data_IF_981238462605
#
_entry.id   IF_981238462605
#
_cell.length_a   1.000
_cell.length_b   1.000
_cell.length_c   1.000
_cell.angle_alpha   90.00
_cell.angle_beta   90.00
_cell.angle_gamma   90.00
#
_symmetry.space_group_name_H-M   'P 1'
#
loop_
_entity.id
_entity.type
_entity.pdbx_description
1 polymer ?
#
# COMPACT_ATOMS: atom_id res chain seq x y z
N UNK A 1 -4.64 -22.79 1.39
CA UNK A 1 -5.52 -22.50 1.99
C UNK A 1 -5.72 -21.11 2.01
N UNK A 2 -7.11 -20.70 0.93
CA UNK A 2 -7.46 -19.27 1.07
C UNK A 2 -8.02 -19.30 2.20
N UNK A 3 -7.94 -17.37 2.67
CA UNK A 3 -8.30 -16.85 3.59
C UNK A 3 -8.64 -15.49 3.09
N UNK A 4 -10.11 -15.48 3.53
CA UNK A 4 -10.78 -14.06 2.89
C UNK A 4 -10.85 -13.15 3.95
N UNK A 5 -10.38 -12.02 3.64
CA UNK A 5 -10.48 -10.45 4.53
C UNK A 5 -11.27 -9.46 4.21
N UNK A 6 -11.92 -8.78 4.85
CA UNK A 6 -12.46 -7.86 4.33
C UNK A 6 -12.22 -6.59 5.67
N UNK A 7 -12.70 -5.29 4.93
CA UNK A 7 -12.86 -4.13 5.91
C UNK A 7 -14.14 -4.04 6.95
N UNK A 8 -13.67 -3.20 8.00
CA UNK A 8 -15.12 -2.91 8.87
C UNK A 8 -14.99 -4.20 9.66
N UNK A 9 -16.35 -4.27 10.37
CA UNK A 9 -17.10 -5.33 11.40
C UNK A 9 -16.89 -6.61 10.37
N UNK A 10 -17.10 -6.70 8.91
CA UNK A 10 -16.75 -8.29 8.76
C UNK A 10 -15.63 -8.61 8.68
N UNK A 11 -14.52 -8.25 8.71
CA UNK A 11 -12.79 -8.19 9.10
C UNK A 11 -12.72 -8.43 10.30
N UNK A 12 -12.86 -8.20 10.60
CA UNK A 12 -13.37 -8.70 12.31
C UNK A 12 -13.66 -10.09 12.67
N UNK A 13 -14.76 -10.38 12.06
CA UNK A 13 -15.19 -11.77 12.07
C UNK A 13 -14.23 -12.71 11.16
N UNK A 14 -13.36 -12.12 10.17
CA UNK A 14 -13.33 -12.95 9.06
C UNK A 14 -11.82 -13.13 9.93
N UNK A 15 -10.92 -12.37 10.45
CA UNK A 15 -9.70 -12.41 11.11
C UNK A 15 -10.03 -13.46 12.60
N UNK A 16 -11.13 -13.42 13.30
CA UNK A 16 -11.68 -14.57 14.15
C UNK A 16 -11.84 -15.49 14.07
N UNK A 17 -12.59 -15.64 12.30
CA UNK A 17 -12.72 -17.45 12.17
C UNK A 17 -11.26 -18.02 11.87
N UNK A 18 -10.52 -16.75 11.51
CA UNK A 18 -9.14 -17.75 11.80
C UNK A 18 -8.10 -17.44 12.20
N UNK A 19 -8.66 -17.61 13.42
CA UNK A 19 -7.76 -17.17 14.67
C UNK A 19 -7.02 -18.81 15.02
N UNK A 20 -6.80 -19.70 14.12
CA UNK A 20 -6.13 -21.10 14.64
C UNK A 20 -5.00 -21.14 13.89
N UNK A 21 -4.73 -19.73 12.98
CA UNK A 21 -3.50 -19.18 12.37
C UNK A 21 -2.60 -18.31 13.28
N UNK A 22 -2.54 -18.40 14.91
CA UNK A 22 -2.03 -17.86 15.79
C UNK A 22 -2.16 -16.66 16.75
N UNK A 23 -2.81 -16.51 17.58
CA UNK A 23 -3.45 -15.90 18.49
C UNK A 23 -2.37 -14.42 19.23
N UNK A 24 -2.85 -13.13 18.76
CA UNK A 24 -1.56 -12.49 19.95
C UNK A 24 -2.53 -10.86 19.41
N UNK A 25 -4.27 -11.09 19.72
CA UNK A 25 -5.15 -10.45 19.65
C UNK A 25 -4.65 -9.42 20.65
N UNK A 26 -4.33 -8.25 20.41
CA UNK A 26 -4.03 -7.16 21.46
C UNK A 26 -4.94 -5.55 21.34
N UNK A 27 -5.73 -5.45 22.08
CA UNK A 27 -6.24 -3.97 22.69
C UNK A 27 -5.56 -3.15 23.44
N UNK A 28 -5.28 -2.22 22.68
CA UNK A 28 -4.85 -0.76 23.53
C UNK A 28 -5.29 -0.27 24.02
N UNK A 29 -4.86 0.33 24.93
CA UNK A 29 -6.06 1.19 26.33
C UNK A 29 -6.73 2.17 25.61
N UNK A 30 -6.21 2.46 24.58
CA UNK A 30 -6.72 3.65 23.58
C UNK A 30 -7.37 3.42 22.43
N UNK A 31 -8.27 1.81 22.38
CA UNK A 31 -9.18 1.89 21.74
C UNK A 31 -8.50 1.10 20.04
N UNK A 32 -7.49 1.16 20.25
CA UNK A 32 -6.40 0.03 18.77
C UNK A 32 -6.61 -1.37 19.35
N UNK A 33 -7.28 -2.23 17.86
CA UNK A 33 -6.96 -3.81 18.28
C UNK A 33 -6.24 -4.29 16.84
N UNK A 34 -5.43 -4.85 17.00
CA UNK A 34 -4.53 -5.87 16.55
C UNK A 34 -5.23 -7.13 16.19
N UNK A 35 -5.24 -7.60 15.15
CA UNK A 35 -5.50 -9.30 15.06
C UNK A 35 -4.42 -9.78 13.60
N UNK A 36 -3.63 -10.54 14.03
CA UNK A 36 -2.82 -11.19 13.52
C UNK A 36 -3.38 -12.77 13.00
N UNK A 37 -2.72 -13.14 11.58
CA UNK A 37 -2.97 -14.27 11.06
C UNK A 37 -1.25 -14.77 10.56
N UNK A 38 -0.71 -15.82 11.23
CA UNK A 38 0.78 -16.16 10.66
C UNK A 38 0.86 -17.68 10.45
N UNK A 39 1.21 -17.47 8.87
CA UNK A 39 2.11 -18.99 8.39
C UNK A 39 2.93 -19.23 8.20
N UNK A 40 3.44 -20.95 8.45
CA UNK A 40 4.40 -21.55 8.39
C UNK A 40 5.05 -21.15 6.98
N UNK A 41 6.08 -21.43 7.11
CA UNK A 41 7.29 -21.19 5.75
C UNK A 41 7.22 -22.20 5.31
N UNK A 42 6.93 -23.35 5.85
CA UNK A 42 6.55 -24.76 4.79
C UNK A 42 5.09 -24.82 4.57
N UNK A 43 4.61 -24.13 4.62
CA UNK A 43 3.11 -23.99 4.47
C UNK A 43 2.65 -22.80 4.41
N UNK A 44 2.96 -21.42 3.08
CA UNK A 44 2.38 -20.45 3.33
C UNK A 44 1.11 -20.13 2.97
N UNK A 45 0.36 -19.12 3.08
CA UNK A 45 -1.25 -19.01 2.59
C UNK A 45 -1.30 -18.50 1.40
N UNK A 46 -2.43 -18.13 1.27
CA UNK A 46 -3.46 -17.39 0.06
C UNK A 46 -4.47 -16.43 0.63
N UNK A 47 -3.94 -15.20 0.47
CA UNK A 47 -5.20 -14.51 1.15
C UNK A 47 -5.67 -13.59 0.25
N UNK A 48 -7.40 -13.49 -0.06
CA UNK A 48 -7.86 -12.28 -0.58
C UNK A 48 -8.49 -11.41 0.18
N UNK A 49 -8.00 -10.38 -0.28
CA UNK A 49 -8.48 -8.58 0.21
C UNK A 49 -9.41 -8.40 -1.08
N UNK A 50 -10.86 -8.34 0.02
CA UNK A 50 -12.29 -7.45 -0.80
C UNK A 50 -12.06 -6.08 -0.03
N UNK A 51 -12.57 -5.20 -1.31
CA UNK A 51 -13.18 -4.35 -1.23
C UNK A 51 -14.07 -4.14 -2.07
N UNK A 52 -14.70 -3.01 -1.98
CA UNK A 52 -16.50 -2.51 -2.19
C UNK A 52 -16.54 -3.06 -4.04
N UNK A 53 -15.75 -3.14 -5.00
CA UNK A 53 -15.76 -3.03 -5.89
C UNK A 53 -14.93 -4.59 -6.75
N UNK A 54 -14.14 -5.06 -6.28
CA UNK A 54 -13.06 -5.72 -6.06
C UNK A 54 -12.75 -6.77 -5.18
N UNK A 55 -11.31 -7.41 -5.16
CA UNK A 55 -10.91 -8.13 -5.14
C UNK A 55 -9.30 -8.26 -5.03
N UNK A 56 -8.15 -8.48 -4.39
CA UNK A 56 -6.54 -8.73 -4.74
C UNK A 56 -6.35 -10.56 -3.93
N UNK A 57 -5.58 -10.94 -5.15
CA UNK A 57 -5.51 -12.32 -4.65
C UNK A 57 -4.05 -12.38 -4.44
N UNK A 58 -3.11 -12.53 -3.06
CA UNK A 58 -1.73 -12.64 -2.72
C UNK A 58 -1.36 -13.94 -2.33
N UNK A 59 -0.61 -14.43 -2.50
CA UNK A 59 0.11 -15.72 -2.52
C UNK A 59 1.14 -15.73 -1.85
N UNK A 60 1.73 -16.72 -1.50
CA UNK A 60 2.70 -16.98 -0.96
C UNK A 60 3.09 -16.00 0.77
N UNK A 61 1.42 -16.31 1.36
CA UNK A 61 1.36 -15.31 2.28
C UNK A 61 2.21 -15.60 3.81
N UNK A 62 3.37 -15.20 4.33
CA UNK A 62 2.91 -15.23 6.23
C UNK A 62 2.72 -14.60 6.96
N UNK A 63 1.79 -13.70 6.57
CA UNK A 63 1.78 -13.02 7.66
C UNK A 63 0.50 -11.92 6.67
N UNK A 64 -0.57 -11.41 7.94
CA UNK A 64 -1.29 -10.96 7.90
C UNK A 64 -1.92 -10.19 8.82
N UNK A 65 -2.37 -8.71 8.82
CA UNK A 65 -2.63 -7.98 10.08
C UNK A 65 -3.29 -7.40 10.08
N UNK A 66 -4.28 -7.41 10.82
CA UNK A 66 -5.83 -6.14 10.67
C UNK A 66 -5.46 -5.12 11.57
N UNK A 67 -5.71 -3.91 11.49
CA UNK A 67 -5.86 -2.75 12.37
C UNK A 67 -6.81 -2.49 12.63
N UNK A 68 -7.45 -2.30 13.67
CA UNK A 68 -9.35 -1.90 14.09
C UNK A 68 -8.86 -0.77 15.09
N UNK A 69 -9.39 0.14 14.95
CA UNK A 69 -9.65 1.10 15.90
C UNK A 69 -11.55 1.26 16.19
N UNK A 70 -12.13 0.91 17.25
CA UNK A 70 -13.05 1.45 17.23
C UNK A 70 -13.57 3.09 17.36
N UNK A 71 -13.91 3.64 16.50
CA UNK A 71 -14.36 4.93 16.67
C UNK A 71 -16.21 5.25 16.29
N UNK A 72 -16.16 6.18 16.86
CA UNK A 72 -18.00 6.22 16.60
C UNK A 72 -18.43 6.59 15.17
N UNK A 73 -17.77 6.62 14.06
CA UNK A 73 -17.45 6.86 13.26
C UNK A 73 -17.06 6.01 12.02
N UNK A 74 -16.32 5.40 12.44
CA UNK A 74 -16.29 3.96 11.81
C UNK A 74 -15.73 2.47 13.14
N UNK A 75 -16.53 1.45 12.28
CA UNK A 75 -16.10 0.23 13.16
C UNK A 75 -15.26 -0.97 12.80
N UNK A 76 -14.16 -1.37 13.49
CA UNK A 76 -13.72 -2.66 13.15
C UNK A 76 -12.28 -2.33 12.30
N UNK A 77 -12.28 -3.38 11.26
CA UNK A 77 -10.65 -3.25 10.77
C UNK A 77 -10.98 -2.23 9.44
N UNK A 78 -9.81 -1.13 9.47
CA UNK A 78 -9.47 -0.40 8.96
C UNK A 78 -8.18 0.00 8.05
N UNK A 79 -7.44 -0.78 8.37
CA UNK A 79 -6.08 -1.33 7.83
C UNK A 79 -5.65 -2.99 7.96
N UNK A 80 -5.53 -3.30 6.97
CA UNK A 80 -4.86 -4.29 6.57
C UNK A 80 -3.22 -4.72 5.65
N UNK A 81 -2.61 -5.30 6.84
CA UNK A 81 -0.92 -5.36 6.42
C UNK A 81 -0.51 -6.80 6.16
N UNK A 82 -0.36 -7.15 4.84
CA UNK A 82 0.08 -8.73 4.17
C UNK A 82 1.31 -8.63 4.15
N UNK A 83 1.75 -9.66 4.74
CA UNK A 83 3.58 -9.65 3.93
C UNK A 83 3.16 -11.02 3.38
N UNK A 84 3.65 -10.94 2.17
CA UNK A 84 4.02 -12.21 0.89
C UNK A 84 5.43 -12.39 0.62
N UNK A 85 6.37 -13.52 0.37
CA UNK A 85 7.44 -14.09 0.60
C UNK A 85 7.73 -14.91 -0.94
N UNK A 86 8.33 -14.59 -2.26
CA UNK A 86 8.31 -15.41 -2.76
C UNK A 86 10.45 -15.92 -2.70
N UNK A 87 10.38 -16.84 -2.63
CA UNK A 87 11.75 -17.39 -2.05
C UNK A 87 11.78 -19.01 -2.40
N UNK A 88 12.89 -19.63 -2.61
CA UNK A 88 13.54 -20.88 -2.63
C UNK A 88 14.41 -20.68 -1.73
N UNK A 89 15.00 -22.86 -1.59
CA UNK A 89 15.80 -22.90 -0.72
C UNK A 89 17.42 -22.38 -0.93
N UNK A 90 17.92 -22.17 -2.23
CA UNK A 90 18.95 -21.32 -2.63
C UNK A 90 18.93 -19.62 -2.87
N UNK A 91 17.61 -19.07 -2.76
CA UNK A 91 17.10 -17.51 -3.36
C UNK A 91 16.74 -18.10 -4.79
N UNK A 92 16.56 -17.11 -5.33
CA UNK A 92 15.49 -16.83 -6.74
C UNK A 92 16.74 -16.36 -7.39
N UNK A 93 16.61 -16.46 -8.89
CA UNK A 93 17.19 -15.08 -9.66
C UNK A 93 16.59 -13.78 -9.92
N UNK A 94 16.92 -13.03 -10.53
CA UNK A 94 16.84 -11.75 -11.13
C UNK A 94 15.12 -11.91 -11.87
N UNK A 95 15.01 -12.78 -12.74
CA UNK A 95 14.32 -13.02 -13.43
C UNK A 95 12.89 -13.52 -13.17
N UNK A 96 13.09 -14.08 -12.02
CA UNK A 96 12.24 -14.74 -11.09
C UNK A 96 11.84 -13.83 -10.24
N UNK A 97 12.51 -12.57 -9.45
CA UNK A 97 11.88 -12.01 -8.66
C UNK A 97 11.04 -10.52 -9.98
N UNK A 98 11.65 -10.58 -10.79
CA UNK A 98 10.72 -10.19 -12.26
C UNK A 98 9.70 -10.23 -12.57
N UNK A 99 9.37 -11.82 -12.74
CA UNK A 99 8.21 -12.58 -13.02
C UNK A 99 6.93 -12.23 -11.96
N UNK A 100 7.36 -12.15 -10.52
CA UNK A 100 7.20 -11.87 -8.83
C UNK A 100 6.18 -10.52 -9.39
N UNK A 101 7.20 -9.46 -9.47
CA UNK A 101 7.05 -8.40 -9.54
C UNK A 101 5.68 -7.70 -11.03
N UNK A 102 5.83 -8.39 -11.72
CA UNK A 102 5.01 -8.63 -12.93
C UNK A 102 3.15 -9.11 -12.76
N UNK A 103 3.71 -10.05 -12.27
CA UNK A 103 2.28 -10.61 -11.61
C UNK A 103 1.44 -9.82 -10.96
N UNK A 104 2.38 -9.32 -9.56
CA UNK A 104 1.58 -8.16 -8.69
C UNK A 104 0.69 -7.06 -9.54
N UNK A 105 1.74 -6.48 -10.60
CA UNK A 105 1.00 -5.21 -11.50
C UNK A 105 -0.16 -5.70 -12.46
N UNK A 106 0.27 -6.94 -12.68
CA UNK A 106 -0.74 -7.67 -13.80
C UNK A 106 -1.99 -7.82 -13.43
N UNK A 107 -2.40 -8.44 -12.03
CA UNK A 107 -3.14 -8.49 -11.22
C UNK A 107 -3.98 -7.58 -10.61
N UNK A 108 -3.07 -6.23 -10.36
CA UNK A 108 -3.69 -4.85 -9.93
C UNK A 108 -4.47 -4.15 -11.46
N UNK A 109 -3.91 -4.71 -12.97
CA UNK A 109 -4.58 -4.21 -13.81
C UNK A 109 -5.88 -4.76 -14.15
N UNK A 110 -5.54 -5.96 -13.94
CA UNK A 110 -6.80 -7.35 -14.00
C UNK A 110 -8.28 -6.45 -12.68
N UNK A 111 -7.54 -6.34 -11.40
CA UNK A 111 -8.50 -6.00 -11.00
C UNK A 111 -9.13 -4.28 -10.86
N UNK A 112 -8.72 -3.50 -11.78
CA UNK A 112 -8.84 -2.51 -11.71
C UNK A 112 -8.45 -1.49 -10.69
N UNK A 113 -7.25 -1.99 -10.48
CA UNK A 113 -6.63 -0.91 -9.48
C UNK A 113 -6.07 0.15 -10.22
N UNK A 114 -6.02 1.65 -9.59
CA UNK A 114 -5.99 2.85 -10.16
C UNK A 114 -4.37 3.23 -9.84
N UNK A 115 -3.58 3.72 -10.27
CA UNK A 115 -2.94 4.80 -9.98
C UNK A 115 -2.91 5.64 -8.73
N UNK A 116 -2.45 5.94 -7.25
CA UNK A 116 -2.89 6.79 -6.57
C UNK A 116 -1.63 7.34 -6.33
N UNK A 117 -1.99 9.46 -6.34
CA UNK A 117 -1.41 10.24 -5.84
C UNK A 117 -1.73 10.78 -4.63
N UNK A 118 -1.23 11.11 -3.63
CA UNK A 118 -1.65 11.83 -2.24
C UNK A 118 -2.20 13.50 -2.92
N UNK A 119 -3.27 13.47 -2.15
CA UNK A 119 -4.35 15.21 -2.92
C UNK A 119 -3.06 16.47 -2.47
N UNK A 120 -1.72 16.27 -1.95
CA UNK A 120 -1.05 17.29 -2.02
C UNK A 120 -0.02 17.05 -3.13
N UNK A 121 0.68 15.37 -3.32
CA UNK A 121 1.45 15.11 -4.24
C UNK A 121 1.40 15.87 -5.30
N UNK A 122 2.09 16.01 -6.61
CA UNK A 122 2.10 16.37 -7.96
C UNK A 122 2.25 14.99 -8.78
N UNK A 123 1.16 15.16 -9.62
CA UNK A 123 0.73 14.20 -10.47
C UNK A 123 1.59 13.55 -11.87
N UNK A 124 2.69 13.00 -11.56
CA UNK A 124 3.85 13.09 -12.68
C UNK A 124 3.41 12.46 -13.44
N UNK A 125 3.46 12.43 -15.22
CA UNK A 125 3.49 11.89 -15.81
C UNK A 125 3.45 10.38 -16.06
N UNK A 126 3.09 9.59 -16.58
CA UNK A 126 3.24 8.31 -16.68
C UNK A 126 4.85 8.45 -17.47
N UNK A 127 4.76 8.89 -18.50
CA UNK A 127 6.24 8.83 -19.27
C UNK A 127 7.24 9.42 -18.22
N UNK A 128 7.31 10.13 -17.77
CA UNK A 128 8.45 10.45 -16.59
C UNK A 128 8.58 10.29 -15.12
N UNK A 129 7.66 9.00 -15.14
CA UNK A 129 7.47 8.15 -13.47
C UNK A 129 8.71 7.38 -13.81
N UNK A 130 9.49 6.91 -14.05
CA UNK A 130 10.64 6.29 -14.41
C UNK A 130 11.93 7.24 -13.64
N UNK A 131 12.03 8.52 -14.69
CA UNK A 131 12.63 9.65 -14.65
C UNK A 131 12.75 9.93 -12.91
N UNK A 132 11.24 10.45 -12.75
CA UNK A 132 11.38 11.10 -11.41
C UNK A 132 12.06 10.62 -10.36
N UNK A 133 11.64 8.98 -10.31
CA UNK A 133 11.66 7.82 -9.27
C UNK A 133 13.14 7.77 -9.14
N UNK A 134 14.32 8.10 -10.30
CA UNK A 134 15.76 7.74 -10.17
C UNK A 134 15.84 9.22 -9.27
N UNK A 135 15.32 10.46 -9.16
CA UNK A 135 15.37 11.43 -9.05
C UNK A 135 15.25 11.55 -7.86
N UNK A 136 13.78 10.87 -7.33
CA UNK A 136 13.72 10.90 -6.12
C UNK A 136 13.00 9.90 -5.08
N UNK A 137 14.06 9.74 -4.10
CA UNK A 137 13.88 8.24 -3.20
C UNK A 137 12.51 8.63 -2.58
N UNK A 138 12.14 6.98 -2.36
CA UNK A 138 10.42 6.77 -2.23
C UNK A 138 9.66 7.36 -2.32
N UNK A 139 9.46 7.87 -3.81
CA UNK A 139 8.35 8.15 -4.70
C UNK A 139 7.66 6.81 -5.64
N UNK A 140 6.55 6.91 -5.13
CA UNK A 140 5.61 5.64 -5.90
C UNK A 140 6.14 5.34 -7.63
N UNK A 141 6.56 4.93 -7.87
CA UNK A 141 6.18 4.51 -9.53
C UNK A 141 4.59 4.18 -9.92
N UNK A 142 4.04 4.76 -11.30
CA UNK A 142 2.76 4.71 -12.11
C UNK A 142 2.66 2.86 -11.73
N UNK A 143 2.13 2.63 -10.69
CA UNK A 143 1.47 0.83 -10.59
C UNK A 143 0.64 0.75 -12.05
N UNK A 144 0.36 1.07 -13.08
CA UNK A 144 -0.28 0.61 -14.20
C UNK A 144 0.50 0.61 -15.55
N UNK A 145 1.72 1.17 -14.96
CA UNK A 145 3.13 0.98 -16.27
C UNK A 145 3.96 -0.47 -15.77
N UNK A 146 3.97 -1.23 -16.52
CA UNK A 146 4.65 -2.60 -16.24
C UNK A 146 5.77 -2.54 -17.01
N UNK A 147 7.09 -1.83 -15.61
CA UNK A 147 8.04 -1.39 -16.29
C UNK A 147 9.11 -3.03 -17.13
N UNK A 148 9.94 -2.42 -17.65
CA UNK A 148 10.48 -3.60 -18.79
C UNK A 148 11.73 -4.13 -17.68
N UNK A 149 12.03 -5.63 -18.07
CA UNK A 149 13.29 -6.09 -17.08
C UNK A 149 14.36 -5.25 -16.65
N UNK A 150 15.15 -4.36 -17.76
CA UNK A 150 16.31 -3.39 -17.42
C UNK A 150 15.70 -2.76 -16.21
N UNK A 151 14.81 -1.95 -16.84
CA UNK A 151 14.04 -0.35 -15.91
C UNK A 151 13.79 -1.21 -14.74
N UNK A 152 13.14 -2.36 -14.33
CA UNK A 152 12.89 -3.02 -13.24
C UNK A 152 14.42 -2.96 -12.37
N UNK A 153 15.21 -3.90 -13.10
CA UNK A 153 16.50 -4.64 -12.88
C UNK A 153 17.42 -3.21 -11.57
N UNK A 154 17.46 -1.88 -12.34
CA UNK A 154 17.93 -0.83 -12.28
C UNK A 154 16.98 -0.15 -11.21
N UNK A 155 16.07 -0.20 -10.66
CA UNK A 155 15.01 0.18 -9.65
C UNK A 155 15.86 -0.57 -8.19
N UNK A 156 15.08 -1.87 -8.77
CA UNK A 156 14.93 -2.26 -7.06
C UNK A 156 16.65 -2.84 -6.80
N UNK A 157 17.72 -2.66 -7.26
CA UNK A 157 18.85 -2.43 -6.93
C UNK A 157 19.07 -1.14 -6.36
N UNK A 158 18.49 0.25 -6.45
CA UNK A 158 19.05 1.23 -5.67
C UNK A 158 18.10 1.97 -5.02
N UNK A 159 16.61 1.70 -5.60
CA UNK A 159 15.15 2.73 -4.40
C UNK A 159 14.61 1.92 -4.19
N UNK A 160 14.59 0.83 -4.34
CA UNK A 160 13.59 -0.51 -4.09
C UNK A 160 12.43 0.24 -5.12
N UNK A 161 11.21 -0.74 -4.43
CA UNK A 161 9.90 -0.11 -5.53
C UNK A 161 8.83 -0.47 -4.38
N UNK A 162 8.23 1.13 -4.68
CA UNK A 162 6.69 1.04 -4.25
C UNK A 162 5.93 1.93 -5.47
N UNK A 163 4.67 0.80 -5.04
CA UNK A 163 3.05 1.38 -5.66
C UNK A 163 2.45 1.89 -4.68
N UNK A 164 1.72 2.64 -5.25
CA UNK A 164 0.42 3.37 -4.62
C UNK A 164 -0.81 3.50 -5.75
N UNK A 165 -1.85 2.00 -5.11
CA UNK A 165 -2.71 2.63 -6.12
C UNK A 165 -4.24 2.39 -4.76
N UNK A 166 -5.32 2.77 -5.93
CA UNK A 166 -6.54 2.51 -4.75
C UNK A 166 -7.47 1.98 -6.12
N UNK A 167 -8.84 1.18 -5.25
CA UNK A 167 -9.80 0.75 -5.46
C UNK A 167 -11.20 1.24 -4.75
N UNK A 168 -12.01 1.72 -4.98
CA UNK A 168 -13.30 2.13 -4.67
C UNK A 168 -12.52 2.81 -3.39
N UNK A 169 -12.67 2.26 -2.06
CA UNK A 169 -12.87 2.77 -0.52
C UNK A 169 -11.44 2.61 -0.18
N UNK A 170 -10.58 1.85 -1.00
CA UNK A 170 -9.72 1.63 -0.24
C UNK A 170 -8.05 1.91 -0.85
N UNK A 171 -6.84 2.34 -0.56
CA UNK A 171 -5.59 2.62 -1.29
C UNK A 171 -4.88 1.19 -0.78
N UNK A 172 -4.24 1.11 -1.46
CA UNK A 172 -3.09 0.28 -0.83
C UNK A 172 -1.94 0.38 -2.01
N UNK A 173 -0.59 0.83 -0.58
CA UNK A 173 0.82 0.77 -1.11
C UNK A 173 1.36 -0.69 -0.69
N UNK A 174 2.39 -0.72 -2.04
CA UNK A 174 3.22 -2.03 -2.27
C UNK A 174 4.36 -1.68 -2.02
N UNK A 175 5.75 -2.46 -1.54
CA UNK A 175 6.49 -2.51 -1.22
C UNK A 175 7.41 -3.69 -2.01
N UNK A 176 8.80 -3.55 -2.50
CA UNK A 176 9.25 -4.36 -2.72
C UNK A 176 10.33 -4.85 -2.07
N UNK A 177 11.09 -5.67 -1.20
CA UNK A 177 12.37 -5.72 -0.72
C UNK A 177 13.34 -6.98 -1.13
N UNK A 178 14.61 -6.79 -1.22
CA UNK A 178 15.49 -8.22 -1.34
C UNK A 178 15.79 -8.39 0.02
N UNK A 179 15.41 -9.69 0.68
CA UNK A 179 16.64 -9.87 1.87
C UNK A 179 16.96 -11.35 1.38
N UNK A 180 18.31 -11.74 2.25
CA UNK A 180 19.28 -12.24 2.18
C UNK A 180 19.07 -13.80 2.45
N UNK A 181 18.95 -14.80 1.35
CA UNK A 181 18.94 -16.19 1.30
C UNK A 181 19.56 -16.46 2.77
N UNK A 182 19.38 -17.51 3.70
CA UNK A 182 20.16 -17.55 4.93
C UNK A 182 21.38 -18.78 4.56
N UNK A 183 21.42 -19.48 3.39
CA UNK A 183 22.63 -19.68 2.74
C UNK A 183 23.44 -19.13 2.01
N UNK A 184 23.08 -17.72 2.08
CA UNK A 184 23.93 -17.00 0.68
C UNK A 184 25.49 -16.47 2.09
N UNK A 185 25.53 -16.73 2.82
CA UNK A 185 27.08 -16.23 3.35
C UNK A 185 28.31 -16.44 3.33
N UNK A 186 28.28 -18.02 2.46
CA UNK A 186 29.80 -18.92 2.59
C UNK A 186 30.11 -18.77 1.17
N UNK A 187 29.83 -18.12 -0.19
CA UNK A 187 30.01 -18.07 -0.90
C UNK A 187 31.15 -17.45 -1.25
N UNK A 188 32.48 -17.23 -1.03
CA UNK A 188 33.41 -16.45 -1.79
C UNK A 188 33.63 -15.43 -3.05
N UNK A 189 32.87 -15.61 -3.79
CA UNK A 189 32.99 -14.99 -4.83
C UNK A 189 31.13 -14.19 -4.98
N UNK A 190 30.13 -14.07 -4.88
CA UNK A 190 28.99 -13.66 -4.69
C UNK A 190 29.37 -11.71 -4.97
N UNK A 191 28.64 -11.58 -5.98
CA UNK A 191 28.54 -10.24 -6.29
C UNK A 191 27.14 -10.08 -5.91
N UNK A 192 26.52 -8.61 -6.10
CA UNK A 192 25.25 -7.98 -5.90
C UNK A 192 24.49 -8.69 -6.69
N UNK A 193 24.80 -8.83 -8.33
CA UNK A 193 24.03 -9.46 -9.20
C UNK A 193 24.00 -11.09 -9.01
N UNK A 194 24.72 -11.54 -8.58
CA UNK A 194 25.07 -12.85 -8.55
C UNK A 194 24.60 -13.68 -7.15
N UNK A 195 24.55 -12.48 -6.06
CA UNK A 195 23.95 -13.40 -4.81
C UNK A 195 22.43 -13.75 -4.72
N UNK A 196 22.26 -14.58 -4.25
CA UNK A 196 20.61 -15.28 -4.05
C UNK A 196 20.03 -14.61 -3.14
N UNK A 197 18.73 -14.08 -3.13
CA UNK A 197 18.22 -13.39 -2.65
C UNK A 197 17.19 -14.11 -2.45
N UNK A 198 15.58 -13.64 -1.55
CA UNK A 198 14.27 -13.92 -1.72
C UNK A 198 13.26 -12.39 -1.98
N UNK A 199 12.29 -12.34 -2.67
CA UNK A 199 11.67 -11.22 -2.39
C UNK A 199 10.65 -11.22 -1.76
N UNK A 200 10.40 -10.17 -0.44
CA UNK A 200 9.61 -9.99 0.30
C UNK A 200 9.03 -8.76 -0.62
N UNK A 201 7.58 -8.88 -0.52
CA UNK A 201 6.67 -7.88 -0.85
C UNK A 201 5.41 -7.37 0.27
N UNK A 202 5.04 -6.01 0.35
CA UNK A 202 4.64 -5.91 1.85
C UNK A 202 3.02 -5.60 1.33
N UNK A 203 2.25 -5.31 1.49
CA UNK A 203 1.19 -4.58 1.41
C UNK A 203 0.05 -4.06 2.22
N UNK A 204 0.47 -2.86 2.35
CA UNK A 204 -0.65 -2.29 3.04
C UNK A 204 -1.68 -1.38 2.74
N UNK A 205 -2.68 -2.03 2.82
CA UNK A 205 -4.27 -1.51 2.99
C UNK A 205 -4.93 -0.39 3.29
N UNK A 206 -5.30 0.82 3.40
CA UNK A 206 -6.24 1.31 4.22
C UNK A 206 -7.14 2.45 3.32
N UNK A 207 -8.40 2.74 4.24
CA UNK A 207 -9.89 2.82 4.07
C UNK A 207 -9.24 4.18 4.02
N UNK A 208 -10.27 4.80 2.64
CA UNK A 208 -10.15 6.27 2.52
C UNK A 208 -10.44 6.83 3.97
N UNK A 209 -11.71 6.26 4.35
CA UNK A 209 -12.32 6.99 6.01
C UNK A 209 -11.49 7.19 6.79
N UNK A 210 -10.76 5.75 7.18
CA UNK A 210 -9.94 6.05 8.34
C UNK A 210 -8.59 7.46 7.56
N UNK A 211 -8.53 7.30 6.62
CA UNK A 211 -7.09 8.31 6.41
C UNK A 211 -7.26 9.48 6.25
N UNK A 212 -8.67 9.41 5.47
CA UNK A 212 -9.04 10.91 5.15
C UNK A 212 -9.59 11.67 6.75
N UNK A 213 -10.39 11.23 7.71
CA UNK A 213 -10.39 11.28 8.88
C UNK A 213 -9.58 11.88 10.07
N UNK A 214 -8.62 10.98 9.86
CA UNK A 214 -7.13 11.47 10.40
C UNK A 214 -6.42 12.47 10.00
N UNK A 215 -6.69 13.00 8.99
CA UNK A 215 -5.79 14.26 8.39
C UNK A 215 -6.64 15.41 8.25
N UNK A 216 -7.97 15.42 7.77
CA UNK A 216 -9.26 16.35 7.87
C UNK A 216 -9.04 17.17 9.22
N UNK A 217 -8.67 16.46 10.56
CA UNK A 217 -8.43 17.00 11.95
C UNK A 217 -7.22 17.70 12.10
N UNK A 218 -6.56 17.05 11.29
CA UNK A 218 -4.96 17.80 11.34
C UNK A 218 -5.12 19.62 10.91
N UNK A 219 -4.51 20.30 11.80
CA UNK A 219 -4.58 21.82 11.40
C UNK A 219 -3.18 22.69 11.72
N UNK A 220 -2.78 23.33 11.44
CA UNK A 220 -1.99 24.50 11.80
C UNK A 220 -2.18 24.81 13.42
N UNK A 221 -3.31 25.20 13.84
CA UNK A 221 -3.72 25.29 14.95
C UNK A 221 -3.84 24.43 15.89
N UNK A 222 -3.42 23.36 15.54
CA UNK A 222 -3.49 21.69 16.74
C UNK A 222 -4.76 21.04 15.88
N UNK A 223 -4.62 19.71 16.29
CA UNK A 223 -5.45 18.33 16.22
C UNK A 223 -6.69 18.34 16.54
N UNK A 224 -7.60 18.14 15.66
CA UNK A 224 -9.27 18.60 15.88
C UNK A 224 -9.71 17.03 15.76
N UNK A 225 -10.41 16.14 17.01
CA UNK A 225 -10.87 15.05 17.19
C UNK A 225 -11.97 15.13 16.25
N UNK A 226 -12.04 14.80 14.89
CA UNK A 226 -13.74 15.27 13.75
C UNK A 226 -14.54 14.13 14.17
N UNK A 227 -14.10 13.28 14.87
CA UNK A 227 -14.98 12.01 15.22
C UNK A 227 -16.62 12.60 16.20
N UNK A 228 -16.29 13.26 16.48
CA UNK A 228 -17.95 14.24 17.57
C UNK A 228 -18.16 15.18 16.48
N UNK A 229 -17.72 15.58 15.46
CA UNK A 229 -18.64 16.37 14.39
C UNK A 229 -19.75 15.93 13.81
N UNK A 230 -21.04 16.86 13.57
CA UNK A 230 -22.10 16.62 12.99
C UNK A 230 -21.68 16.49 11.22
N UNK A 231 -22.26 16.42 10.15
CA UNK A 231 -21.85 16.02 8.71
C UNK A 231 -21.95 17.90 8.76
N UNK A 232 -22.20 18.51 8.81
CA UNK A 232 -22.10 19.96 8.33
C UNK A 232 -20.60 20.76 8.90
N UNK A 233 -20.63 20.22 10.41
CA UNK A 233 -18.82 20.31 10.83
C UNK A 233 -18.04 19.99 10.33
N UNK A 234 -18.39 18.59 9.84
CA UNK A 234 -17.13 17.63 9.07
C UNK A 234 -17.35 18.26 8.18
N UNK A 235 -18.14 18.29 6.85
CA UNK A 235 -18.01 19.51 5.50
C UNK A 235 -17.02 20.35 5.58
N UNK A 236 -17.60 21.53 6.49
CA UNK A 236 -16.60 22.83 6.40
C UNK A 236 -14.89 21.98 6.49
N UNK A 237 -15.04 21.57 7.56
CA UNK A 237 -12.99 20.90 8.25
C UNK A 237 -12.80 20.36 6.58
N UNK A 238 -13.72 19.63 6.15
CA UNK A 238 -12.99 18.49 4.77
C UNK A 238 -12.69 19.57 3.58
N UNK A 239 -13.66 20.61 3.32
CA UNK A 239 -13.62 21.41 2.49
C UNK A 239 -12.48 22.25 2.50
N UNK A 240 -11.99 22.72 4.25
CA UNK A 240 -10.51 23.98 4.39
C UNK A 240 -9.68 22.51 4.21
N UNK A 241 -9.26 21.67 4.25
CA UNK A 241 -8.28 20.88 3.77
C UNK A 241 -8.13 20.47 2.72
N UNK A 242 -9.21 20.02 1.68
CA UNK A 242 -9.18 19.66 0.03
C UNK A 242 -8.50 21.42 -0.33
N UNK A 243 -8.80 22.33 -0.06
CA UNK A 243 -8.07 23.60 -0.20
C UNK A 243 -6.33 23.72 0.36
N UNK A 244 -6.36 23.35 1.17
CA UNK A 244 -5.16 23.23 2.03
C UNK A 244 -4.20 21.81 0.97
N UNK A 245 -4.30 20.97 0.50
CA UNK A 245 -4.10 20.19 -0.56
C UNK A 245 -3.52 20.72 -1.74
N UNK A 246 -4.85 21.18 -1.93
CA UNK A 246 -4.72 21.70 -3.89
C UNK A 246 -3.76 22.48 -3.70
N UNK A 247 -3.39 23.63 -2.82
CA UNK A 247 -2.29 25.07 -2.80
C UNK A 247 -0.94 23.89 -2.70
N UNK A 248 -0.90 23.04 -2.05
CA UNK A 248 0.38 22.09 -1.65
C UNK A 248 1.04 21.18 -3.18
N UNK A 249 -0.28 20.55 -3.34
CA UNK A 249 -0.20 20.15 -4.93
C UNK A 249 0.14 21.29 -6.23
N UNK A 250 -0.35 22.37 -5.94
CA UNK A 250 -0.05 23.42 -7.49
C UNK A 250 1.12 23.55 -7.28
N UNK A 251 1.99 24.13 -5.67
CA UNK A 251 3.62 24.23 -5.82
C UNK A 251 4.23 23.25 -5.75
N UNK A 252 3.70 21.66 -5.72
CA UNK A 252 4.49 20.88 -5.87
C UNK A 252 4.78 20.62 -7.59
N UNK A 253 3.46 20.69 -8.34
CA UNK A 253 3.52 20.60 -9.68
C UNK A 253 4.00 21.43 -10.35
N UNK A 254 4.46 23.03 -9.67
CA UNK A 254 5.00 23.81 -10.13
C UNK A 254 6.77 23.64 -10.46
N UNK A 255 7.02 23.32 -8.65
CA UNK A 255 8.16 22.94 -8.91
C UNK A 255 8.81 21.12 -10.07
N UNK A 256 8.06 20.13 -10.05
CA UNK A 256 8.16 19.38 -10.86
C UNK A 256 8.25 19.95 -12.60
N UNK A 257 7.29 20.75 -12.95
CA UNK A 257 7.66 21.30 -14.29
C UNK A 257 9.01 22.62 -14.63
N UNK A 258 9.45 22.98 -13.39
CA UNK A 258 10.49 23.66 -12.99
C UNK A 258 11.65 23.09 -13.60
N UNK A 259 11.70 21.50 -13.01
CA UNK A 259 12.82 20.85 -12.99
C UNK A 259 12.17 19.72 -14.56
N UNK A 260 11.28 19.80 -15.70
CA UNK A 260 11.02 19.50 -16.69
C UNK A 260 10.55 18.22 -17.01
N UNK A 261 9.72 17.90 -15.89
CA UNK A 261 8.72 16.99 -15.57
C UNK A 261 7.55 17.16 -16.33
N UNK A 262 6.26 16.50 -16.75
CA UNK A 262 5.24 16.61 -17.44
C UNK A 262 4.35 16.07 -15.89
N UNK A 263 3.16 16.95 -16.10
CA UNK A 263 1.81 16.50 -14.93
C UNK A 263 0.76 16.07 -15.93
N UNK A 264 -0.06 14.84 -15.28
CA UNK A 264 -1.17 14.32 -15.85
C UNK A 264 -2.51 15.09 -15.76
N UNK A 265 -2.72 15.80 -16.34
CA UNK A 265 -3.92 16.73 -16.21
C UNK A 265 -5.20 16.10 -16.36
N UNK A 266 -5.03 14.76 -16.91
CA UNK A 266 -6.03 13.81 -17.42
C UNK A 266 -6.29 12.68 -15.56
N UNK A 267 -5.42 12.86 -15.07
CA UNK A 267 -5.93 11.98 -13.96
C UNK A 267 -6.63 13.01 -12.72
N UNK A 268 -7.49 11.72 -12.80
CA UNK A 268 -9.07 12.21 -11.50
C UNK A 268 -8.23 11.57 -9.87
N UNK A 269 -8.89 12.40 -9.07
CA UNK A 269 -8.39 12.08 -8.12
C UNK A 269 -9.46 11.06 -7.45
N UNK A 270 -9.46 9.85 -6.56
CA UNK A 270 -10.63 9.50 -5.59
C UNK A 270 -11.80 10.53 -4.92
N UNK A 271 -12.72 10.24 -5.22
CA UNK A 271 -13.93 11.04 -4.56
C UNK A 271 -13.57 10.71 -2.76
N UNK A 272 -12.97 11.35 -2.09
CA UNK A 272 -12.84 11.51 -1.08
C UNK A 272 -13.56 11.46 0.16
N UNK A 273 -14.88 12.68 -0.42
CA UNK A 273 -15.86 13.38 0.18
C UNK A 273 -16.31 11.69 -0.05
N UNK A 274 -17.37 11.31 -0.68
CA UNK A 274 -17.67 10.14 -0.53
C UNK A 274 -17.56 8.74 0.14
N UNK A 275 -15.97 8.89 -0.08
CA UNK A 275 -15.61 7.77 0.49
C UNK A 275 -15.36 7.88 2.31
N UNK A 276 -14.79 9.44 2.48
CA UNK A 276 -14.39 9.59 3.68
C UNK A 276 -15.20 9.93 4.94
N UNK A 277 -17.04 9.84 4.25
CA UNK A 277 -18.24 9.46 5.01
C UNK A 277 -18.28 8.48 6.26
#
# INVERSE_FOLDING_TARGET
MLTELHFGIQGVKDFQRNQSIFDNNYMEPVGMGFQDLSWRDSALGQVRIYTAESHLDIPNVSSAMGTAFDRKTYQGIHGIDVRSRFYAENGISLEQAYQAYANVVNELKKNKWQQYHYASEARIAPQDNLKYMLSHTGTSIDATSLLSFEQWKQIVQSNGILLRVYNSDVTLSISFSESPAQRASDEENATPENRPFNLDINYAFTTFRYSTRGVVGVTDEGDVEVDDFNEDQYKIAFQKHEKEESKYRLKAEQEARAEGYHIDEDYQDPDYWKYSK
#
